data_IF_858673882664
#
_entry.id   IF_858673882664
#
_cell.length_a   1.000
_cell.length_b   1.000
_cell.length_c   1.000
_cell.angle_alpha   90.00
_cell.angle_beta   90.00
_cell.angle_gamma   90.00
#
_symmetry.space_group_name_H-M   'P 1'
#
loop_
_entity.id
_entity.type
_entity.pdbx_description
1 polymer ?
#
# COMPACT_ATOMS: atom_id res chain seq x y z
N UNK A 1 -7.92 9.78 0.73
CA UNK A 1 -6.08 9.82 1.04
C UNK A 1 -5.75 8.47 0.28
N UNK A 2 -5.05 8.48 -0.67
CA UNK A 2 -4.43 7.13 -1.80
C UNK A 2 -3.75 6.32 -0.37
N UNK A 3 -3.70 4.72 -1.43
CA UNK A 3 -3.17 3.66 -0.50
C UNK A 3 -2.54 2.56 -1.69
N UNK A 4 -1.28 2.39 -1.21
CA UNK A 4 -0.53 1.20 -1.86
C UNK A 4 -1.20 -0.08 -1.30
N UNK A 5 -1.85 -1.08 -2.45
CA UNK A 5 -2.18 -2.31 -1.46
C UNK A 5 -1.66 -3.36 -2.36
N UNK A 6 -1.55 -4.54 -1.41
CA UNK A 6 -1.13 -5.83 -1.67
C UNK A 6 -2.37 -7.23 -1.80
N UNK A 7 -3.25 -7.01 -2.73
CA UNK A 7 -4.09 -8.13 -2.45
C UNK A 7 -3.79 -9.50 -2.01
N UNK A 8 -2.36 -10.29 -1.76
CA UNK A 8 -2.29 -11.27 -1.64
C UNK A 8 -1.87 -11.39 -0.31
N UNK A 9 -0.73 -9.90 -0.12
CA UNK A 9 -0.84 -10.26 1.44
C UNK A 9 -1.57 -9.69 2.43
N UNK A 10 -2.27 -8.73 1.45
CA UNK A 10 -3.55 -7.85 2.11
C UNK A 10 -3.09 -6.69 3.14
N UNK A 11 -1.99 -6.36 2.58
CA UNK A 11 -1.26 -5.26 3.25
C UNK A 11 -1.41 -3.98 2.29
N UNK A 12 -1.06 -2.79 3.34
CA UNK A 12 -1.39 -1.50 2.60
C UNK A 12 -0.31 -0.32 2.81
N UNK A 13 -0.06 0.30 2.62
CA UNK A 13 0.66 1.67 2.68
C UNK A 13 -0.26 2.80 2.52
N UNK A 14 0.37 4.39 3.18
CA UNK A 14 -0.44 5.17 2.56
C UNK A 14 0.62 5.56 1.72
N UNK A 15 0.21 6.50 0.68
CA UNK A 15 0.65 7.25 -0.67
C UNK A 15 0.75 8.93 -0.02
N UNK A 16 2.02 9.50 0.26
CA UNK A 16 1.93 10.75 0.91
C UNK A 16 2.81 11.76 -0.06
N UNK A 17 2.31 12.57 -0.56
CA UNK A 17 2.99 12.81 -2.24
C UNK A 17 3.81 13.79 -2.22
N UNK A 18 4.16 14.06 -0.86
CA UNK A 18 4.99 15.27 -0.26
C UNK A 18 6.17 14.86 0.85
N UNK A 19 6.06 13.38 1.00
CA UNK A 19 6.89 13.03 1.74
C UNK A 19 8.56 12.44 1.46
N UNK A 20 9.51 12.68 1.25
CA UNK A 20 10.35 12.11 1.55
C UNK A 20 10.41 10.63 1.73
N UNK A 21 10.88 10.20 3.17
CA UNK A 21 10.78 9.07 3.60
C UNK A 21 9.25 8.61 3.31
N UNK A 22 8.17 8.48 2.90
CA UNK A 22 7.07 7.87 2.32
C UNK A 22 7.62 7.17 0.93
N UNK A 23 8.46 7.92 -0.01
CA UNK A 23 9.12 7.57 -1.30
C UNK A 23 9.57 6.02 -1.01
N UNK A 24 10.80 5.99 -0.18
CA UNK A 24 11.63 4.95 0.70
C UNK A 24 10.80 3.78 1.09
N UNK A 25 9.67 3.83 1.50
CA UNK A 25 8.89 2.78 2.08
C UNK A 25 7.85 2.67 1.27
N UNK A 26 7.65 3.23 0.79
CA UNK A 26 7.40 2.50 -1.07
C UNK A 26 7.47 1.80 -2.02
N UNK A 27 9.29 2.45 -2.11
CA UNK A 27 9.94 1.65 -3.05
C UNK A 27 10.21 0.11 -2.16
N UNK A 28 10.35 0.09 -0.99
CA UNK A 28 10.72 -1.48 -0.06
C UNK A 28 9.56 -1.95 -0.26
N UNK A 29 7.94 -1.13 -0.14
CA UNK A 29 6.58 -2.06 -0.21
C UNK A 29 7.31 -2.78 -2.23
N UNK A 30 7.21 -2.22 -2.71
CA UNK A 30 7.19 -2.73 -4.01
C UNK A 30 8.01 -3.80 -3.98
N UNK A 31 9.05 -3.73 -3.67
CA UNK A 31 10.95 -4.70 -3.56
C UNK A 31 9.64 -6.01 -2.96
N UNK A 32 9.45 -6.08 -1.99
CA UNK A 32 9.09 -6.80 -0.82
C UNK A 32 8.03 -7.53 -1.59
N UNK A 33 7.07 -6.91 -2.05
CA UNK A 33 5.59 -7.18 -2.92
C UNK A 33 5.86 -7.88 -4.73
N UNK A 34 7.01 -7.89 -4.74
CA UNK A 34 7.90 -8.09 -6.23
C UNK A 34 6.73 -9.10 -6.76
N UNK A 35 5.86 -9.18 -8.07
CA UNK A 35 5.76 -10.48 -8.41
C UNK A 35 4.24 -10.63 -7.99
N UNK A 36 3.87 -9.70 -6.90
CA UNK A 36 2.40 -9.85 -6.40
C UNK A 36 1.28 -9.17 -7.17
N UNK A 37 0.14 -9.09 -7.19
CA UNK A 37 -1.06 -8.36 -7.73
C UNK A 37 -0.49 -6.78 -6.39
N UNK A 38 -0.33 -5.53 -6.61
CA UNK A 38 -0.18 -4.79 -6.20
C UNK A 38 -0.71 -3.04 -7.09
N UNK A 39 -1.78 -2.37 -6.43
CA UNK A 39 -2.10 -1.40 -6.76
C UNK A 39 -2.69 -0.56 -6.35
N UNK A 40 -2.81 1.36 -6.71
CA UNK A 40 -3.30 2.09 -5.80
C UNK A 40 -4.14 2.24 -6.14
N UNK A 41 -5.08 2.77 -4.83
CA UNK A 41 -6.32 2.70 -4.64
C UNK A 41 -6.47 4.15 -3.51
N UNK A 42 -8.03 4.24 -3.38
CA UNK A 42 -8.39 5.16 -2.37
C UNK A 42 -8.60 4.08 -1.22
N UNK A 43 -7.91 4.72 -0.18
CA UNK A 43 -8.24 4.30 1.39
C UNK A 43 -9.07 3.42 1.79
N UNK A 44 -10.70 4.19 1.25
CA UNK A 44 -12.19 3.95 1.29
C UNK A 44 -12.62 2.86 0.82
N UNK A 45 -11.89 2.33 -0.52
CA UNK A 45 -12.35 1.02 -1.20
C UNK A 45 -11.95 0.02 -0.57
N UNK A 46 -10.68 -0.01 -0.32
CA UNK A 46 -10.24 -1.74 0.60
C UNK A 46 -11.04 -1.60 2.18
N UNK A 47 -11.31 -0.34 2.83
CA UNK A 47 -11.79 -0.71 4.32
C UNK A 47 -13.04 -1.19 4.46
N UNK A 48 -14.00 -0.81 3.16
CA UNK A 48 -15.31 -1.65 2.87
C UNK A 48 -15.01 -3.80 2.54
N UNK A 49 -13.95 -4.15 2.13
CA UNK A 49 -13.41 -5.27 1.68
C UNK A 49 -13.02 -6.03 2.94
N UNK A 50 -12.96 -5.98 3.82
CA UNK A 50 -12.57 -6.47 5.04
C UNK A 50 -11.16 -5.72 5.78
N UNK A 51 -10.75 -6.86 6.57
CA UNK A 51 -8.86 -6.59 7.30
C UNK A 51 -8.11 -6.48 6.18
N UNK A 52 -7.38 -5.01 6.80
CA UNK A 52 -6.23 -4.89 6.16
C UNK A 52 -5.34 -4.46 6.77
N UNK A 53 -3.86 -4.90 7.01
CA UNK A 53 -2.65 -4.68 7.50
C UNK A 53 -1.87 -3.38 7.15
N UNK A 54 -1.40 -2.58 8.07
CA UNK A 54 -0.57 -1.15 7.96
C UNK A 54 1.10 -2.00 7.37
N UNK A 55 1.18 -1.73 5.82
CA UNK A 55 2.87 -2.06 6.09
C UNK A 55 3.85 -1.39 6.86
N UNK A 56 4.99 -2.35 7.62
CA UNK A 56 5.69 -1.22 8.67
C UNK A 56 6.91 -0.84 7.55
#
# INVERSE_FOLDING_TARGET
MRVKVCFMCREYIPILENDYLNKEQLEKFDSLHSGHPVQSVNKEEIMNIGEWKPFL
#
